data_IF_850206679711
#
_entry.id   IF_850206679711
#
_cell.length_a   1.000
_cell.length_b   1.000
_cell.length_c   1.000
_cell.angle_alpha   90.00
_cell.angle_beta   90.00
_cell.angle_gamma   90.00
#
_symmetry.space_group_name_H-M   'P 1'
#
loop_
_entity.id
_entity.type
_entity.pdbx_description
1 polymer ?
#
# COMPACT_ATOMS: atom_id res chain seq x y z
N UNK A 1 9.04 -5.13 -15.76
CA UNK A 1 7.94 -6.04 -15.55
C UNK A 1 7.23 -7.22 -14.30
N UNK A 2 7.93 -8.10 -14.20
CA UNK A 2 7.44 -9.31 -12.62
C UNK A 2 7.50 -8.90 -11.92
N UNK A 3 8.51 -7.67 -11.08
CA UNK A 3 8.83 -7.37 -9.94
C UNK A 3 8.25 -6.20 -9.53
N UNK A 4 7.62 -5.15 -10.42
CA UNK A 4 6.88 -4.33 -10.41
C UNK A 4 5.42 -4.96 -10.34
N UNK A 5 5.10 -5.58 -11.11
CA UNK A 5 3.73 -6.32 -10.52
C UNK A 5 3.38 -6.87 -9.27
N UNK A 6 4.49 -7.82 -8.49
CA UNK A 6 4.71 -7.99 -6.96
C UNK A 6 4.54 -6.73 -6.38
N UNK A 7 5.06 -5.70 -6.43
CA UNK A 7 4.84 -5.05 -5.46
C UNK A 7 3.51 -4.19 -5.58
N UNK A 8 3.00 -4.10 -6.97
CA UNK A 8 1.44 -3.32 -6.97
C UNK A 8 0.51 -4.31 -6.72
N UNK A 9 1.10 -5.85 -6.60
CA UNK A 9 -0.06 -6.30 -5.89
C UNK A 9 0.18 -6.55 -4.22
N UNK A 10 1.35 -6.06 -3.72
CA UNK A 10 1.75 -6.01 -2.19
C UNK A 10 1.24 -4.78 -1.82
N UNK A 11 0.93 -3.82 -2.51
CA UNK A 11 0.14 -2.84 -2.41
C UNK A 11 -1.53 -2.88 -2.13
N UNK A 12 -1.90 -3.78 -3.47
CA UNK A 12 -3.28 -4.53 -3.16
C UNK A 12 -3.44 -4.96 -2.16
N UNK A 13 -2.80 -5.96 -1.30
CA UNK A 13 -2.69 -6.71 -0.47
C UNK A 13 -2.80 -6.08 0.61
N UNK A 14 -2.04 -5.05 0.95
CA UNK A 14 -2.03 -4.27 2.54
C UNK A 14 -3.51 -3.77 2.83
N UNK A 15 -3.83 -3.19 1.99
CA UNK A 15 -5.13 -2.81 2.27
C UNK A 15 -6.15 -3.53 1.80
N UNK A 16 -6.97 -4.62 1.58
CA UNK A 16 -7.65 -5.73 1.88
C UNK A 16 -7.06 -6.67 2.84
N UNK A 17 -5.63 -6.84 3.36
CA UNK A 17 -5.28 -7.90 4.38
C UNK A 17 -5.93 -6.67 5.57
N UNK A 18 -5.86 -5.85 5.37
CA UNK A 18 -5.85 -4.91 6.47
C UNK A 18 -7.20 -4.12 6.86
N UNK A 19 -8.27 -4.95 6.20
CA UNK A 19 -9.58 -4.39 5.98
C UNK A 19 -9.82 -2.70 5.93
N UNK A 20 -9.04 -2.06 5.09
CA UNK A 20 -8.78 -0.88 5.01
C UNK A 20 -8.75 0.46 5.35
N UNK A 21 -7.25 -0.19 6.56
CA UNK A 21 -6.66 0.29 7.75
C UNK A 21 -5.48 1.19 6.99
N UNK A 22 -4.74 0.49 6.17
CA UNK A 22 -3.36 0.90 6.08
C UNK A 22 -3.10 0.55 4.02
N UNK A 23 -2.36 1.14 3.81
CA UNK A 23 -2.06 1.41 2.57
C UNK A 23 -0.46 1.24 2.55
N UNK A 24 0.36 0.32 1.87
CA UNK A 24 1.85 0.64 1.48
C UNK A 24 2.32 0.98 0.45
N UNK A 25 2.75 2.42 0.17
CA UNK A 25 3.28 3.18 -0.78
C UNK A 25 4.87 3.58 -1.23
N UNK A 26 5.17 4.04 -2.01
CA UNK A 26 6.26 4.02 -2.22
C UNK A 26 7.53 3.59 -2.43
N UNK A 27 6.82 2.26 -2.76
CA UNK A 27 7.79 0.82 -2.89
C UNK A 27 9.04 1.43 -3.72
N UNK A 28 9.97 1.27 -3.31
CA UNK A 28 11.39 1.11 -4.25
C UNK A 28 12.19 0.36 -3.42
N UNK A 29 13.34 -0.19 -4.51
CA UNK A 29 14.33 -1.55 -3.89
C UNK A 29 14.80 -1.57 -4.73
N UNK A 30 15.71 -2.74 -4.74
CA UNK A 30 16.59 -3.40 -5.67
C UNK A 30 15.76 -4.92 -5.80
N UNK A 31 15.92 -5.49 -6.71
CA UNK A 31 14.85 -6.58 -6.90
C UNK A 31 13.88 -6.94 -5.39
N UNK A 32 14.20 -8.07 -4.58
CA UNK A 32 13.09 -8.21 -4.05
C UNK A 32 13.48 -7.35 -2.41
N UNK A 33 14.33 -6.88 -2.64
CA UNK A 33 14.69 -5.62 -1.39
C UNK A 33 14.14 -4.68 -1.54
N UNK A 34 12.98 -4.32 -0.68
CA UNK A 34 12.61 -2.81 -0.64
C UNK A 34 13.05 -2.31 0.67
N UNK A 35 13.01 -0.55 0.32
CA UNK A 35 13.72 0.20 1.26
C UNK A 35 12.94 1.57 1.29
N UNK A 36 12.48 2.00 2.62
CA UNK A 36 11.94 2.98 2.69
C UNK A 36 10.41 3.44 2.55
N UNK A 37 9.77 2.24 2.57
CA UNK A 37 8.04 2.13 2.22
C UNK A 37 7.32 3.52 3.24
N UNK A 38 6.42 4.04 2.31
CA UNK A 38 5.67 4.88 2.83
C UNK A 38 3.82 4.01 3.32
N UNK A 39 3.58 4.67 4.54
CA UNK A 39 1.90 4.31 4.98
C UNK A 39 1.63 4.80 4.76
N UNK A 40 0.21 5.47 4.11
CA UNK A 40 -1.16 5.70 4.49
C UNK A 40 -2.04 4.63 5.24
N UNK A 41 -2.20 5.65 6.29
CA UNK A 41 -3.64 4.78 7.18
C UNK A 41 -4.90 5.66 7.02
N UNK A 42 -5.76 4.93 7.68
CA UNK A 42 -7.06 5.71 7.71
C UNK A 42 -7.52 6.51 8.77
N UNK A 43 -5.83 6.22 10.26
CA UNK A 43 -6.03 7.18 11.47
C UNK A 43 -4.84 8.04 10.97
N UNK A 44 -4.72 9.05 11.54
CA UNK A 44 -3.26 9.68 11.37
C UNK A 44 -2.79 9.66 12.89
N UNK A 45 -3.62 9.49 14.19
CA UNK A 45 -3.30 9.34 15.09
C UNK A 45 -3.86 8.32 15.76
N UNK A 46 -3.25 7.56 17.14
CA UNK A 46 -3.59 6.84 17.68
C UNK A 46 -2.55 7.02 19.49
N UNK A 47 -3.41 7.28 20.51
CA UNK A 47 -3.20 7.16 21.78
C UNK A 47 -2.41 8.47 21.66
N UNK A 48 -2.95 9.29 21.28
CA UNK A 48 -2.11 11.07 20.77
C UNK A 48 -1.11 11.09 20.63
N UNK A 49 -0.54 10.14 19.30
CA UNK A 49 0.71 9.79 18.77
C UNK A 49 0.80 10.10 17.32
N UNK A 50 1.42 10.87 16.25
CA UNK A 50 1.29 10.58 15.00
C UNK A 50 1.40 8.84 14.46
N UNK A 51 0.69 8.12 13.60
CA UNK A 51 1.23 6.94 13.00
C UNK A 51 2.19 7.48 11.65
N UNK A 52 3.08 6.13 11.45
CA UNK A 52 3.74 6.58 10.71
C UNK A 52 4.56 7.54 10.35
N UNK A 53 5.01 8.57 11.40
CA UNK A 53 5.79 9.63 11.26
C UNK A 53 5.09 10.98 9.95
N UNK A 54 6.08 11.39 9.53
CA UNK A 54 5.75 12.47 8.60
C UNK A 54 5.50 11.90 7.20
N UNK A 55 5.67 10.98 6.97
CA UNK A 55 5.31 10.00 5.50
C UNK A 55 3.95 9.40 5.59
N UNK A 56 2.93 9.62 6.25
CA UNK A 56 2.01 9.22 6.24
C UNK A 56 0.62 10.12 5.35
N UNK A 57 0.42 9.25 3.99
CA UNK A 57 0.08 9.86 3.25
C UNK A 57 -1.57 10.27 3.02
N UNK A 58 -2.52 10.05 4.45
CA UNK A 58 -3.52 10.31 4.57
C UNK A 58 -4.53 8.91 4.33
N UNK A 59 -6.12 9.01 4.68
CA UNK A 59 -6.93 8.62 4.09
C UNK A 59 -7.09 8.88 2.48
N UNK A 60 -6.87 10.27 1.79
CA UNK A 60 -6.79 10.72 0.61
C UNK A 60 -5.92 9.80 -0.29
N UNK A 61 -4.54 9.37 -0.11
CA UNK A 61 -3.77 8.71 -0.87
C UNK A 61 -4.65 7.43 -1.41
N UNK A 62 -4.86 6.65 0.35
CA UNK A 62 -6.27 5.01 0.24
C UNK A 62 -7.10 5.24 -1.10
N UNK A 63 -7.79 6.74 -1.26
CA UNK A 63 -9.14 6.67 -1.96
C UNK A 63 -8.61 6.78 -3.48
N UNK A 64 -7.89 7.42 -3.70
CA UNK A 64 -6.87 7.76 -4.69
C UNK A 64 -6.24 6.25 -5.28
N UNK A 65 -5.44 5.87 -4.67
CA UNK A 65 -4.77 4.40 -5.01
C UNK A 65 -6.77 3.76 -5.51
N UNK A 66 -7.23 3.53 -4.86
CA UNK A 66 -8.44 2.85 -5.07
C UNK A 66 -9.51 2.97 -6.58
N UNK A 67 -9.41 4.36 -6.61
CA UNK A 67 -9.90 5.17 -7.80
C UNK A 67 -9.07 4.83 -9.00
N UNK A 68 -7.71 4.22 -8.82
CA UNK A 68 -7.08 4.10 -10.23
C UNK A 68 -6.55 2.92 -10.31
N UNK A 69 -6.69 1.77 -9.24
CA UNK A 69 -6.12 1.20 -9.60
C UNK A 69 -7.34 0.15 -10.21
N UNK A 70 -7.91 0.29 -11.07
CA UNK A 70 -8.32 -0.63 -11.83
C UNK A 70 -8.35 -1.89 -12.79
N UNK A 71 -7.25 -2.04 -12.90
CA UNK A 71 -6.60 -3.26 -14.00
C UNK A 71 -6.08 -4.48 -12.41
N UNK A 72 -6.18 -5.46 -12.43
CA UNK A 72 -5.51 -6.34 -11.77
C UNK A 72 -4.63 -7.46 -12.14
N UNK A 73 -3.11 -7.30 -11.99
CA UNK A 73 -2.32 -8.27 -12.30
C UNK A 73 -2.45 -9.46 -12.23
N UNK A 74 -1.46 -10.55 -12.63
CA UNK A 74 -1.85 -12.06 -11.92
C UNK A 74 -1.51 -12.46 -11.22
N UNK A 75 -0.65 -11.88 -9.93
CA UNK A 75 -0.49 -11.82 -8.72
C UNK A 75 -1.78 -11.39 -7.56
N UNK A 76 -2.31 -10.45 -8.37
CA UNK A 76 -3.50 -9.98 -7.82
C UNK A 76 -4.62 -11.40 -7.69
N UNK A 77 -4.64 -11.89 -8.77
CA UNK A 77 -5.57 -12.60 -9.19
C UNK A 77 -5.10 -14.16 -8.38
N UNK A 78 -4.20 -14.46 -8.09
CA UNK A 78 -3.14 -15.45 -7.74
C UNK A 78 -2.82 -15.49 -5.96
N UNK A 79 -3.09 -14.44 -5.87
CA UNK A 79 -3.41 -13.74 -4.12
C UNK A 79 -4.98 -14.13 -3.54
N UNK A 80 -5.94 -13.83 -4.52
CA UNK A 80 -7.31 -13.69 -4.53
C UNK A 80 -7.91 -12.20 -3.65
N UNK A 81 -7.19 -11.39 -4.09
CA UNK A 81 -7.48 -9.92 -4.01
C UNK A 81 -8.54 -9.52 -4.74
#
# INVERSE_FOLDING_TARGET
MEIEQKCVSLTHFSIEHSLGLLLIVDLQGSGHTLYDPEIASRDHTKDGKFLFAAGNLSQTAMDNFLAQHREFNMYCKLLEL
#
